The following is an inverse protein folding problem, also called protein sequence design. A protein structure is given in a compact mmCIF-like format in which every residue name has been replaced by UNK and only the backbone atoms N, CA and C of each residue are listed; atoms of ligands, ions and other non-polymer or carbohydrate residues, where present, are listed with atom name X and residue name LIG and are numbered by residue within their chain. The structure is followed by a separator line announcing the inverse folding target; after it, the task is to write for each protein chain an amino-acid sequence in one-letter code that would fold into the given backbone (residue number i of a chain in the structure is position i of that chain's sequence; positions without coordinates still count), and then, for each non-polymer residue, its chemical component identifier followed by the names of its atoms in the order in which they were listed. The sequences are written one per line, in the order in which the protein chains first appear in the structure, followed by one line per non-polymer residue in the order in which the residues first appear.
data_IF_999439041051
#
_entry.id   IF_999439041051
#
_cell.length_a   1.000
_cell.length_b   1.000
_cell.length_c   1.000
_cell.angle_alpha   90.00
_cell.angle_beta   90.00
_cell.angle_gamma   90.00
#
_symmetry.space_group_name_H-M   'P 1'
#
loop_
_entity.id
_entity.type
_entity.pdbx_description
1 polymer ?
#
# COMPACT_ATOMS: atom_id res chain seq x y z
N UNK A 1 8.37 -1.64 -4.84
CA UNK A 1 7.26 -2.06 -4.02
C UNK A 1 7.68 -2.88 -3.00
N UNK A 2 8.09 -3.99 -2.95
CA UNK A 2 7.91 -5.06 -1.82
C UNK A 2 8.87 -4.56 -0.75
N UNK A 3 10.21 -4.50 -1.28
CA UNK A 3 10.76 -3.71 0.02
C UNK A 3 10.23 -2.48 0.92
N UNK A 4 9.68 -1.46 0.45
CA UNK A 4 9.05 -0.26 0.59
C UNK A 4 7.58 -0.76 1.66
N UNK A 5 6.97 -1.59 1.38
CA UNK A 5 5.68 -2.80 1.55
C UNK A 5 6.33 -3.10 3.26
N UNK A 6 7.03 -3.93 3.16
CA UNK A 6 7.74 -4.57 4.06
C UNK A 6 8.30 -3.37 5.40
N UNK A 7 9.49 -2.74 5.39
CA UNK A 7 9.58 -1.83 5.95
C UNK A 7 8.82 -1.03 6.15
N UNK A 8 7.12 -0.67 5.71
CA UNK A 8 6.77 0.12 6.16
C UNK A 8 5.45 -0.80 7.27
N UNK A 9 5.18 -2.26 7.13
CA UNK A 9 4.92 -3.08 7.65
C UNK A 9 5.62 -3.51 9.02
N UNK A 10 6.87 -3.92 8.90
CA UNK A 10 8.34 -3.29 10.09
C UNK A 10 7.64 -2.32 11.22
N UNK A 11 7.74 -1.34 10.49
CA UNK A 11 7.64 0.33 11.47
C UNK A 11 6.80 0.61 11.86
N UNK A 12 5.75 -0.10 11.23
CA UNK A 12 3.97 -0.05 11.54
C UNK A 12 4.20 -1.22 13.28
N UNK A 13 4.33 -2.08 12.90
CA UNK A 13 4.50 -3.02 13.87
C UNK A 13 5.45 -2.51 15.44
N UNK A 14 6.72 -2.05 14.94
CA UNK A 14 7.37 -1.47 15.85
C UNK A 14 6.79 -0.54 16.97
N UNK A 15 6.60 0.84 15.91
CA UNK A 15 6.27 2.31 16.32
C UNK A 15 4.60 2.26 16.57
N UNK A 16 3.57 1.02 15.99
CA UNK A 16 1.96 1.13 16.66
C UNK A 16 1.90 2.40 15.21
N UNK A 17 0.28 2.60 15.37
CA UNK A 17 -0.61 3.52 14.53
C UNK A 17 -0.60 4.95 15.21
N UNK A 18 -0.16 6.28 14.59
CA UNK A 18 -0.32 7.36 15.39
C UNK A 18 -1.55 7.59 15.72
N UNK A 19 -1.99 8.09 16.91
CA UNK A 19 -3.57 8.42 17.22
C UNK A 19 -3.81 9.34 17.04
N UNK A 20 -5.11 9.58 16.14
CA UNK A 20 -6.18 10.27 15.66
C UNK A 20 -6.05 11.44 16.70
N UNK A 21 -6.19 12.70 15.70
CA UNK A 21 -7.08 13.58 17.16
C UNK A 21 -8.51 13.46 17.69
N UNK A 22 -8.42 13.63 18.76
CA UNK A 22 -9.82 13.09 19.78
C UNK A 22 -10.94 13.86 19.00
N UNK A 23 -11.09 15.36 18.39
CA UNK A 23 -11.66 16.31 18.18
C UNK A 23 -11.70 15.93 15.88
N UNK A 24 -11.31 14.74 15.94
CA UNK A 24 -11.83 14.02 14.52
C UNK A 24 -13.25 13.75 14.22
N UNK A 25 -14.23 14.06 13.45
CA UNK A 25 -15.63 13.59 13.18
C UNK A 25 -15.31 11.57 13.38
N UNK A 26 -16.06 10.65 13.60
CA UNK A 26 -16.04 10.03 13.48
C UNK A 26 -15.75 8.77 12.17
N UNK A 27 -16.80 9.30 11.08
CA UNK A 27 -16.69 8.93 9.67
C UNK A 27 -15.36 9.40 9.56
N UNK A 28 -14.86 10.40 9.77
CA UNK A 28 -13.12 10.77 9.09
C UNK A 28 -11.94 9.50 9.78
N UNK A 29 -12.20 9.17 10.63
CA UNK A 29 -11.92 8.44 11.86
C UNK A 29 -12.03 7.01 10.84
N UNK A 30 -13.17 6.51 10.43
CA UNK A 30 -13.00 5.15 9.73
C UNK A 30 -12.85 5.60 8.62
N UNK A 31 -13.22 6.44 7.91
CA UNK A 31 -12.80 6.62 6.48
C UNK A 31 -10.90 6.43 6.51
N UNK A 32 -10.39 7.20 7.24
CA UNK A 32 -8.69 6.98 7.13
C UNK A 32 -8.30 5.87 7.72
N UNK A 33 -8.89 4.96 8.89
CA UNK A 33 -8.56 3.41 8.71
C UNK A 33 -8.79 2.71 7.88
N UNK A 34 -9.95 2.76 7.25
CA UNK A 34 -10.06 2.10 5.78
C UNK A 34 -9.70 2.34 4.74
N UNK A 35 -8.70 3.50 4.16
CA UNK A 35 -7.84 3.78 3.26
C UNK A 35 -6.99 3.28 3.36
N UNK A 36 -6.04 3.13 4.75
CA UNK A 36 -4.90 2.19 5.27
C UNK A 36 -4.87 0.90 4.82
N UNK A 37 -6.09 0.37 5.93
CA UNK A 37 -6.27 -1.00 5.37
C UNK A 37 -5.95 -1.58 4.01
N UNK A 38 -7.28 -0.64 2.91
CA UNK A 38 -7.40 -1.42 1.63
C UNK A 38 -6.00 -1.07 0.76
N UNK A 39 -5.16 0.09 1.44
CA UNK A 39 -3.52 0.50 0.56
C UNK A 39 -3.35 -0.95 0.74
N UNK A 40 -3.10 -1.52 2.27
CA UNK A 40 -2.22 -2.72 2.40
C UNK A 40 -2.72 -3.77 1.70
N UNK A 41 -3.64 -3.88 1.84
CA UNK A 41 -4.49 -5.61 0.99
C UNK A 41 -3.83 -4.99 -0.93
N UNK A 42 -4.06 -4.11 -1.06
CA UNK A 42 -3.71 -4.00 -2.10
C UNK A 42 -2.52 -3.80 -2.72
N UNK A 43 -1.57 -3.30 -1.48
CA UNK A 43 -0.08 -3.53 -1.90
C UNK A 43 0.08 -5.10 -1.93
N UNK A 44 -0.65 -5.81 -0.81
CA UNK A 44 -0.61 -7.14 -0.81
C UNK A 44 -0.61 -8.10 -1.92
N UNK A 45 -1.84 -7.93 -2.60
CA UNK A 45 -2.26 -8.42 -3.64
C UNK A 45 -1.12 -8.00 -4.80
N UNK A 46 -0.57 -7.05 -5.12
CA UNK A 46 0.24 -6.31 -5.97
C UNK A 46 0.98 -7.63 -5.95
N UNK A 47 2.05 -7.52 -4.70
CA UNK A 47 3.14 -8.20 -4.46
C UNK A 47 2.58 -9.88 -5.03
N UNK A 48 1.41 -10.34 -4.37
CA UNK A 48 1.34 -11.96 -4.89
C UNK A 48 0.99 -11.90 -6.30
N UNK A 49 -0.02 -11.42 -6.78
CA UNK A 49 0.17 -11.42 -8.11
C UNK A 49 1.13 -11.25 -9.10
N UNK A 50 2.06 -10.22 -8.63
CA UNK A 50 3.12 -9.67 -9.34
C UNK A 50 4.27 -11.24 -9.49
N UNK A 51 4.44 -11.77 -8.04
CA UNK A 51 5.13 -12.89 -7.80
C UNK A 51 4.70 -14.31 -8.77
N UNK A 52 2.67 -14.54 -8.34
CA UNK A 52 2.26 -15.43 -9.49
C UNK A 52 2.40 -15.16 -10.75
N UNK A 53 2.38 -14.07 -11.23
CA UNK A 53 2.72 -13.92 -12.97
C UNK A 53 3.85 -14.66 -13.53
N UNK A 54 4.99 -13.68 -12.82
CA UNK A 54 6.58 -13.61 -12.65
C UNK A 54 6.50 -15.68 -13.13
N UNK A 55 6.20 -16.21 -12.12
CA UNK A 55 6.03 -18.11 -11.93
C UNK A 55 5.60 -18.60 -12.89
N UNK A 56 4.75 -18.04 -14.40
CA UNK A 56 3.99 -18.37 -15.11
C UNK A 56 4.76 -17.49 -16.28
N UNK A 57 5.67 -17.17 -16.19
CA UNK A 57 6.39 -16.42 -17.69
C UNK A 57 6.51 -17.37 -18.22
N UNK A 58 6.96 -17.14 -19.60
CA UNK A 58 7.43 -18.26 -20.59
C UNK A 58 9.23 -17.68 -20.74
N UNK A 59 9.88 -16.60 -19.68
CA UNK A 59 11.25 -16.03 -20.49
C UNK A 59 11.85 -16.19 -18.68
N UNK A 60 12.97 -16.47 -18.33
CA UNK A 60 13.30 -16.62 -17.02
C UNK A 60 13.09 -15.17 -16.78
N UNK A 61 12.79 -15.13 -15.29
CA UNK A 61 12.74 -13.91 -14.59
C UNK A 61 13.93 -13.51 -13.55
N UNK A 62 14.72 -13.18 -13.11
CA UNK A 62 15.69 -13.60 -12.62
C UNK A 62 15.74 -12.13 -11.78
N UNK A 63 15.64 -12.15 -10.26
CA UNK A 63 14.87 -11.35 -9.46
C UNK A 63 15.85 -11.25 -8.20
N UNK A 64 17.20 -11.10 -8.11
CA UNK A 64 18.08 -10.86 -6.72
C UNK A 64 18.87 -12.30 -7.04
N UNK A 65 19.52 -12.94 -8.57
CA UNK A 65 19.77 -14.30 -9.05
C UNK A 65 18.83 -15.30 -8.46
N UNK A 66 17.64 -15.21 -8.47
CA UNK A 66 16.80 -16.19 -8.17
C UNK A 66 15.33 -16.30 -9.39
N UNK A 67 15.55 -17.30 -10.31
CA UNK A 67 14.50 -17.18 -11.18
C UNK A 67 13.53 -17.49 -10.75
N UNK A 68 12.45 -16.46 -10.91
CA UNK A 68 11.36 -16.61 -10.42
C UNK A 68 10.11 -17.60 -11.60
N UNK A 69 10.31 -17.87 -12.43
CA UNK A 69 9.95 -18.57 -14.04
C UNK A 69 9.77 -20.43 -13.30
N UNK A 70 9.47 -20.77 -12.27
CA UNK A 70 9.84 -22.32 -11.65
C UNK A 70 8.27 -22.52 -12.07
N UNK A 71 7.32 -22.12 -12.81
CA UNK A 71 6.13 -23.08 -12.74
C UNK A 71 6.16 -23.21 -14.17
N UNK A 72 5.75 -24.66 -14.80
CA UNK A 72 5.62 -24.74 -15.84
C UNK A 72 4.29 -23.62 -16.82
N UNK A 73 4.79 -22.89 -17.85
CA UNK A 73 4.10 -21.92 -18.71
C UNK A 73 2.88 -22.43 -18.81
N UNK A 74 1.90 -21.35 -18.86
CA UNK A 74 0.10 -21.27 -19.06
C UNK A 74 -0.02 -19.95 -19.30
N UNK A 75 0.04 -19.57 -20.16
CA UNK A 75 -0.74 -18.76 -20.86
C UNK A 75 -1.53 -18.31 -20.32
N UNK A 76 -2.76 -19.03 -20.13
CA UNK A 76 -4.45 -18.77 -19.94
C UNK A 76 -4.64 -18.03 -18.30
N UNK A 77 -3.57 -19.05 -17.59
CA UNK A 77 -3.74 -18.54 -16.24
C UNK A 77 -2.50 -16.96 -15.84
N UNK A 78 -1.39 -17.15 -16.46
CA UNK A 78 -1.12 -15.56 -16.89
C UNK A 78 -1.61 -14.44 -17.09
N UNK A 79 -2.60 -14.80 -17.99
CA UNK A 79 -3.65 -13.87 -18.62
C UNK A 79 -4.61 -13.49 -17.24
N UNK A 80 -5.27 -14.54 -16.71
CA UNK A 80 -6.09 -14.25 -15.50
C UNK A 80 -5.46 -13.19 -14.70
N UNK A 81 -4.35 -14.24 -13.97
CA UNK A 81 -3.57 -13.28 -12.68
C UNK A 81 -3.16 -11.70 -13.01
N UNK A 82 -2.38 -11.41 -14.54
CA UNK A 82 -2.59 -10.13 -14.79
C UNK A 82 -3.71 -9.50 -14.79
N UNK A 83 -4.36 -9.48 -15.30
CA UNK A 83 -6.13 -9.05 -14.76
C UNK A 83 -6.06 -8.43 -13.34
N UNK A 84 -6.21 -9.65 -12.58
CA UNK A 84 -6.09 -9.09 -11.53
C UNK A 84 -5.14 -8.22 -10.68
N UNK A 85 -4.00 -8.26 -11.21
CA UNK A 85 -2.80 -6.96 -11.26
C UNK A 85 -2.97 -5.98 -11.84
N UNK A 86 -3.42 -6.24 -12.79
CA UNK A 86 -3.90 -4.40 -13.80
C UNK A 86 -4.99 -4.25 -12.68
N UNK A 87 -5.81 -4.86 -11.82
CA UNK A 87 -7.52 -4.06 -11.44
C UNK A 87 -6.63 -3.39 -10.19
N UNK A 88 -5.29 -4.53 -9.04
CA UNK A 88 -5.08 -3.48 -8.16
C UNK A 88 -3.94 -2.78 -8.26
N UNK A 89 -3.72 -2.83 -9.33
CA UNK A 89 -2.40 -1.32 -9.87
C UNK A 89 -3.37 0.05 -10.11
N UNK A 90 -4.76 -0.53 -10.60
CA UNK A 90 -5.50 0.81 -11.08
C UNK A 90 -6.51 1.31 -9.62
N UNK A 91 -6.92 0.73 -8.97
CA UNK A 91 -6.94 0.48 -7.69
C UNK A 91 -6.60 1.55 -6.80
N UNK A 92 -5.15 0.83 -6.90
CA UNK A 92 -4.09 1.23 -5.83
C UNK A 92 -3.80 3.09 -5.78
N UNK A 93 -3.31 3.04 -7.48
CA UNK A 93 -3.70 4.48 -7.81
C UNK A 93 -4.87 5.67 -7.68
N UNK A 94 -5.49 5.01 -7.70
CA UNK A 94 -7.18 5.77 -7.32
C UNK A 94 -6.79 6.00 -6.19
N UNK A 95 -6.33 5.09 -4.87
CA UNK A 95 -6.90 5.67 -3.89
C UNK A 95 -5.48 6.71 -3.35
N UNK A 96 -4.34 6.17 -3.60
CA UNK A 96 -3.56 7.24 -3.92
C UNK A 96 -3.57 8.29 -3.91
N UNK A 97 -4.12 8.49 -4.97
CA UNK A 97 -4.73 10.00 -5.39
C UNK A 97 -5.72 10.34 -4.35
N UNK A 98 -6.87 9.92 -4.06
CA UNK A 98 -7.74 9.88 -3.10
C UNK A 98 -7.34 10.16 -1.39
N UNK A 99 -5.87 9.85 -1.20
CA UNK A 99 -4.99 10.04 0.11
C UNK A 99 -4.59 11.02 0.31
N UNK A 100 -3.86 11.36 -1.50
CA UNK A 100 -3.54 13.01 -1.43
C UNK A 100 -4.34 13.94 -1.14
N UNK A 101 -4.99 14.03 -1.94
CA UNK A 101 -6.35 15.02 -1.74
C UNK A 101 -6.53 15.36 -0.42
N UNK A 102 -6.95 14.21 0.33
CA UNK A 102 -7.36 14.16 1.53
C UNK A 102 -6.11 14.75 2.36
N UNK A 103 -4.91 14.22 2.40
CA UNK A 103 -4.37 15.21 3.17
C UNK A 103 -3.69 16.44 2.81
N UNK A 104 -4.20 17.09 1.55
CA UNK A 104 -4.01 18.35 1.12
C UNK A 104 -5.30 19.11 1.55
N UNK A 105 -6.99 18.64 1.84
CA UNK A 105 -7.99 19.55 2.50
C UNK A 105 -7.46 19.49 3.49
N UNK A 106 -7.26 18.44 4.42
CA UNK A 106 -6.79 18.60 5.90
C UNK A 106 -5.45 19.66 6.50
N UNK A 107 -4.43 19.88 5.09
CA UNK A 107 -3.77 20.86 5.10
C UNK A 107 -3.87 21.98 5.25
N UNK A 108 -4.84 22.72 3.81
CA UNK A 108 -4.79 23.93 3.83
C UNK A 108 -6.35 23.98 3.82
N UNK A 109 -7.03 23.34 4.44
CA UNK A 109 -8.78 23.57 4.27
C UNK A 109 -9.39 23.81 6.06
N UNK A 110 -8.67 22.43 6.37
CA UNK A 110 -8.84 22.16 7.70
C UNK A 110 -8.16 22.59 8.81
N UNK A 111 -6.90 22.90 8.20
CA UNK A 111 -5.70 23.27 8.56
C UNK A 111 -5.69 22.75 10.01
N UNK A 112 -5.89 21.16 10.35
CA UNK A 112 -5.50 20.65 11.27
C UNK A 112 -4.32 19.47 11.54
N UNK A 113 -3.72 19.56 12.44
CA UNK A 113 -2.27 18.62 12.56
C UNK A 113 -2.17 17.31 11.92
N UNK A 114 -3.17 16.94 11.65
CA UNK A 114 -3.24 15.54 10.92
C UNK A 114 -2.07 15.28 10.06
N UNK A 115 -1.96 15.71 9.13
CA UNK A 115 -0.90 16.05 8.00
C UNK A 115 0.75 16.14 8.75
N UNK A 116 0.57 16.92 9.73
CA UNK A 116 2.27 16.94 10.53
C UNK A 116 2.25 16.06 11.60
N UNK A 117 1.05 15.19 11.76
CA UNK A 117 1.08 14.14 12.62
C UNK A 117 1.75 13.12 11.74
N UNK A 118 0.93 12.49 10.13
CA UNK A 118 1.57 12.25 9.45
C UNK A 118 2.94 12.05 8.88
N UNK A 119 3.42 13.24 8.82
CA UNK A 119 5.10 13.68 8.12
C UNK A 119 5.97 13.22 9.27
N UNK A 120 5.22 13.75 10.53
CA UNK A 120 6.14 14.02 11.93
C UNK A 120 6.33 13.03 12.75
N UNK A 121 5.86 11.81 12.67
CA UNK A 121 5.59 10.69 13.35
C UNK A 121 6.88 10.03 13.90
N UNK A 122 8.17 10.56 13.66
CA UNK A 122 9.38 10.47 14.40
C UNK A 122 9.64 11.75 15.18
N UNK A 123 9.18 12.65 15.43
CA UNK A 123 9.42 13.66 16.19
C UNK A 123 8.28 13.66 17.73
N UNK A 124 7.34 12.42 18.16
CA UNK A 124 6.48 12.76 18.85
C UNK A 124 6.56 11.59 19.97
N UNK A 125 7.66 10.70 19.71
CA UNK A 125 8.26 9.98 20.91
C UNK A 125 8.96 10.66 22.32
N UNK A 126 9.73 11.89 21.99
CA UNK A 126 10.49 12.73 23.17
C UNK A 126 10.34 13.38 24.00
N UNK A 127 8.86 13.66 24.04
CA UNK A 127 8.53 14.22 25.21
C UNK A 127 7.31 13.37 25.72
#
# INVERSE_FOLDING_TARGET
VTFLFLLRVALRYVYGAPKLPSTMPTWQVVSAKLGHYSLYFLMAGLIITGISMASFASDPIIVFGIDLAFAAHNQNTFFIIRGFHEFCTNAIIALIAIHILAALYHHFIAQDDTTKKMLLFWRSQQQ
#
